data_IF_660395073528
#
_entry.id   IF_660395073528
#
_cell.length_a   1.000
_cell.length_b   1.000
_cell.length_c   1.000
_cell.angle_alpha   90.00
_cell.angle_beta   90.00
_cell.angle_gamma   90.00
#
_symmetry.space_group_name_H-M   'P 1'
#
loop_
_entity.id
_entity.type
_entity.pdbx_description
1 polymer ?
#
# COMPACT_ATOMS: atom_id res chain seq x y z
N UNK A 1 7.45 3.92 13.54
CA UNK A 1 7.22 3.03 13.36
C UNK A 1 7.92 2.64 14.41
N UNK A 2 7.07 2.05 15.86
CA UNK A 2 7.48 1.27 17.32
C UNK A 2 7.93 -0.16 17.31
N UNK A 3 8.36 -0.50 18.94
CA UNK A 3 9.09 -0.99 19.20
C UNK A 3 8.20 -2.34 19.27
N UNK A 4 6.88 -2.57 18.43
CA UNK A 4 6.52 -4.06 18.69
C UNK A 4 5.90 -4.58 17.32
N UNK A 5 6.29 -3.97 16.25
CA UNK A 5 6.38 -4.18 14.93
C UNK A 5 7.24 -5.30 14.30
N UNK A 6 7.27 -6.42 13.65
CA UNK A 6 8.02 -7.31 13.26
C UNK A 6 7.84 -7.24 11.62
N UNK A 7 8.67 -7.19 10.75
CA UNK A 7 8.40 -7.42 9.10
C UNK A 7 9.17 -8.28 8.52
N UNK A 8 8.54 -9.30 8.47
CA UNK A 8 8.71 -10.66 7.21
C UNK A 8 8.75 -10.39 5.68
N UNK A 9 10.44 -10.63 5.32
CA UNK A 9 10.37 -10.49 4.17
C UNK A 9 10.54 -11.74 2.91
N UNK A 10 10.47 -11.83 2.05
CA UNK A 10 11.25 -13.01 0.98
C UNK A 10 12.54 -12.91 1.11
N UNK A 11 13.67 -13.91 1.25
CA UNK A 11 15.09 -13.88 1.41
C UNK A 11 15.29 -14.64 -0.21
N UNK A 12 16.41 -14.91 0.00
CA UNK A 12 17.53 -15.70 -1.27
C UNK A 12 16.66 -17.21 -1.00
N UNK A 13 16.78 -17.69 -2.16
CA UNK A 13 16.70 -19.15 -2.66
C UNK A 13 18.17 -19.97 -1.92
N UNK A 14 18.06 -21.43 -2.15
CA UNK A 14 19.35 -22.35 -2.25
C UNK A 14 20.31 -22.13 -3.13
N UNK A 15 19.66 -21.39 -4.68
CA UNK A 15 20.27 -21.16 -5.82
C UNK A 15 20.58 -19.52 -5.92
N UNK A 16 20.45 -18.87 -5.16
CA UNK A 16 20.17 -17.36 -5.28
C UNK A 16 19.01 -16.72 -6.02
N UNK A 17 18.41 -17.12 -6.09
CA UNK A 17 16.83 -17.00 -6.67
C UNK A 17 16.08 -16.08 -5.27
N UNK A 18 15.14 -14.87 -6.15
CA UNK A 18 14.51 -14.36 -5.20
C UNK A 18 13.23 -15.66 -4.86
N UNK A 19 13.00 -15.97 -3.02
CA UNK A 19 12.58 -16.48 -2.49
C UNK A 19 10.99 -15.81 -2.36
N UNK A 20 10.08 -16.59 -2.63
CA UNK A 20 8.52 -16.01 -2.02
C UNK A 20 7.76 -16.52 -1.12
N UNK A 21 7.27 -15.89 0.00
CA UNK A 21 6.22 -16.13 0.76
C UNK A 21 5.24 -16.77 0.01
N UNK A 22 4.88 -18.15 1.03
CA UNK A 22 3.50 -18.97 0.44
C UNK A 22 2.27 -17.92 1.09
N UNK A 23 1.28 -17.83 0.27
CA UNK A 23 0.00 -16.94 0.46
C UNK A 23 -0.95 -17.32 1.70
N UNK A 24 -0.25 -18.70 2.03
CA UNK A 24 -0.56 -19.05 3.50
C UNK A 24 -0.18 -18.45 4.89
N UNK A 25 1.59 -17.89 4.62
CA UNK A 25 2.37 -17.09 5.79
C UNK A 25 1.40 -16.23 7.01
N UNK A 26 0.63 -15.50 5.91
CA UNK A 26 0.05 -14.75 7.18
C UNK A 26 -0.88 -15.74 7.95
N UNK A 27 -1.34 -16.34 7.85
CA UNK A 27 -2.88 -17.36 8.08
C UNK A 27 -1.63 -18.47 9.48
N UNK A 28 -0.23 -18.65 9.17
CA UNK A 28 0.44 -19.09 9.71
C UNK A 28 1.34 -18.11 10.65
N UNK A 29 1.79 -17.57 10.50
CA UNK A 29 1.99 -16.40 11.64
C UNK A 29 0.93 -16.05 12.61
N UNK A 30 0.19 -15.80 12.22
CA UNK A 30 -1.62 -15.32 13.46
C UNK A 30 -1.59 -16.49 14.21
N UNK A 31 -0.77 -17.83 14.19
CA UNK A 31 -1.47 -19.19 14.81
C UNK A 31 -0.01 -18.79 15.86
N UNK A 32 1.11 -18.06 15.74
CA UNK A 32 2.14 -17.74 17.10
C UNK A 32 1.29 -17.03 18.28
N UNK A 33 1.45 -17.65 19.12
CA UNK A 33 0.71 -17.08 20.77
C UNK A 33 1.02 -15.63 20.72
N UNK A 34 2.23 -15.02 20.58
CA UNK A 34 2.68 -13.68 20.96
C UNK A 34 2.07 -12.51 20.27
N UNK A 35 1.44 -13.49 18.57
CA UNK A 35 1.31 -12.01 17.38
C UNK A 35 0.12 -11.66 18.19
N UNK A 36 -0.56 -10.38 17.91
CA UNK A 36 -1.90 -10.15 18.38
C UNK A 36 -2.94 -9.74 16.80
N UNK A 37 -1.86 -9.28 15.45
CA UNK A 37 -2.46 -8.56 14.30
C UNK A 37 -1.29 -9.07 13.29
N UNK A 38 -1.56 -9.50 12.31
CA UNK A 38 -0.90 -9.78 10.93
C UNK A 38 -1.62 -9.12 9.96
N UNK A 39 -0.98 -8.39 8.92
CA UNK A 39 -1.43 -8.40 7.68
C UNK A 39 -0.42 -8.40 6.78
N UNK A 40 -0.39 -8.04 5.50
CA UNK A 40 0.29 -8.47 4.68
C UNK A 40 0.35 -6.92 3.21
N UNK A 41 1.87 -7.20 2.91
CA UNK A 41 1.45 -6.30 1.19
C UNK A 41 2.38 -6.94 0.35
N UNK A 42 1.80 -6.74 -1.13
CA UNK A 42 2.93 -6.58 -1.84
C UNK A 42 3.30 -6.13 -3.36
N UNK A 43 4.61 -5.94 -3.09
CA UNK A 43 5.05 -4.86 -4.04
C UNK A 43 4.27 -5.50 -5.68
N UNK A 44 4.05 -3.89 -6.30
CA UNK A 44 3.46 -4.46 -7.89
C UNK A 44 4.68 -2.98 -8.48
N UNK A 45 4.77 -3.82 -9.72
CA UNK A 45 5.53 -2.98 -10.54
C UNK A 45 4.79 -2.18 -11.75
N UNK A 46 4.22 -0.48 -10.68
CA UNK A 46 3.40 -0.08 -11.36
C UNK A 46 3.99 1.78 -10.92
N UNK A 47 4.19 2.14 -12.08
CA UNK A 47 4.53 3.66 -11.26
C UNK A 47 3.37 4.09 -11.23
N UNK A 48 3.34 5.54 -10.28
CA UNK A 48 2.03 6.19 -9.92
C UNK A 48 2.41 7.82 -10.57
N UNK A 49 1.49 8.35 -10.74
CA UNK A 49 1.61 9.42 -12.16
C UNK A 49 0.22 10.46 -11.20
N UNK A 50 0.57 11.53 -11.18
CA UNK A 50 -1.30 12.57 -10.59
C UNK A 50 -1.82 13.06 -11.91
N UNK A 51 -1.29 12.72 -13.88
CA UNK A 51 -1.58 12.80 -14.74
C UNK A 51 -1.31 12.40 -15.89
N UNK A 52 -1.69 12.05 -16.94
CA UNK A 52 -1.13 11.60 -18.19
C UNK A 52 -0.07 12.88 -18.79
N UNK A 53 -0.32 14.03 -18.58
CA UNK A 53 0.25 14.98 -18.77
C UNK A 53 1.75 14.86 -18.29
N UNK A 54 2.49 14.16 -17.28
CA UNK A 54 3.40 13.71 -16.48
C UNK A 54 4.51 12.61 -17.29
N UNK A 55 5.75 13.31 -17.97
CA UNK A 55 6.55 12.56 -18.84
C UNK A 55 6.79 10.85 -18.02
N UNK A 56 6.55 9.72 -18.61
CA UNK A 56 6.65 8.65 -18.15
C UNK A 56 7.76 8.58 -17.35
N UNK A 57 9.23 8.99 -17.85
CA UNK A 57 10.15 9.31 -16.87
C UNK A 57 10.17 9.65 -15.60
N UNK A 58 9.24 10.78 -15.41
CA UNK A 58 8.95 11.02 -13.59
C UNK A 58 8.15 10.57 -12.74
N UNK A 59 8.80 9.43 -12.64
CA UNK A 59 7.76 8.42 -11.75
C UNK A 59 7.77 8.94 -10.15
N UNK A 60 8.90 10.00 -10.23
CA UNK A 60 8.49 10.46 -8.72
C UNK A 60 9.32 9.45 -7.38
N UNK A 61 9.86 8.20 -7.86
CA UNK A 61 10.09 7.23 -6.85
C UNK A 61 9.12 6.88 -5.65
N UNK A 62 7.92 6.80 -6.15
CA UNK A 62 6.61 6.29 -5.75
C UNK A 62 6.48 5.02 -5.73
N UNK A 63 6.67 4.04 -4.50
CA UNK A 63 6.08 2.69 -4.55
C UNK A 63 5.20 1.78 -4.17
N UNK A 64 4.43 1.32 -4.91
CA UNK A 64 2.96 0.93 -5.04
C UNK A 64 2.91 -0.82 -4.35
N UNK A 65 1.98 -0.48 -3.50
CA UNK A 65 1.78 -2.00 -2.86
C UNK A 65 -0.18 -2.86 -3.24
N UNK A 66 0.01 -3.77 -3.79
CA UNK A 66 -1.53 -4.09 -3.24
C UNK A 66 -1.49 -3.98 -1.78
N UNK A 67 -2.28 -4.11 -1.05
CA UNK A 67 -2.17 -4.29 0.48
C UNK A 67 -3.62 -4.98 1.28
N UNK A 68 -3.19 -5.32 2.22
CA UNK A 68 -4.56 -6.16 2.92
C UNK A 68 -5.89 -5.31 3.44
N UNK A 69 -7.00 -5.12 3.67
CA UNK A 69 -7.86 -4.72 4.24
C UNK A 69 -7.55 -4.17 5.53
N UNK A 70 -6.92 -4.93 6.05
CA UNK A 70 -6.29 -5.31 7.87
C UNK A 70 -5.00 -4.41 7.94
N UNK A 71 -4.59 -3.74 6.71
CA UNK A 71 -2.91 -3.46 7.47
C UNK A 71 -3.29 -1.88 7.87
N UNK A 72 -3.76 -1.37 8.29
CA UNK A 72 -4.10 0.16 9.09
C UNK A 72 -3.78 -0.49 10.78
N UNK A 73 -4.60 -1.20 11.11
CA UNK A 73 -4.54 -1.93 12.59
C UNK A 73 -3.25 -2.41 12.95
N UNK A 74 -2.60 -3.21 11.92
CA UNK A 74 -1.29 -3.84 12.15
C UNK A 74 -0.31 -3.20 12.13
N UNK A 75 -0.20 -1.80 11.72
CA UNK A 75 0.73 -0.84 11.13
C UNK A 75 0.41 0.15 12.65
N UNK A 76 -0.62 0.26 12.95
CA UNK A 76 -1.18 1.78 13.99
C UNK A 76 -1.15 2.57 12.96
N UNK A 77 -1.48 2.54 12.08
CA UNK A 77 -1.55 3.80 10.59
C UNK A 77 -3.50 4.27 10.72
N UNK A 78 -3.41 5.41 10.98
CA UNK A 78 -4.57 6.36 10.51
C UNK A 78 -4.44 7.10 9.24
N UNK A 79 -6.13 7.26 9.28
CA UNK A 79 -6.43 7.97 7.62
C UNK A 79 -6.33 9.76 8.11
N UNK A 80 -5.80 10.31 7.42
CA UNK A 80 -6.03 11.75 8.05
C UNK A 80 -7.51 12.27 6.88
N UNK A 81 -7.81 11.78 6.11
CA UNK A 81 -8.87 11.82 4.77
C UNK A 81 -9.40 10.96 4.20
N UNK A 82 -10.72 10.83 4.37
CA UNK A 82 -11.25 9.31 3.48
C UNK A 82 -11.41 7.97 4.13
N UNK A 83 -10.98 7.10 3.92
CA UNK A 83 -11.07 5.90 4.47
C UNK A 83 -9.89 5.09 3.94
N UNK A 84 -9.41 3.89 4.58
CA UNK A 84 -8.70 3.02 4.20
C UNK A 84 -9.59 1.92 3.13
N UNK A 85 -9.03 1.34 2.10
CA UNK A 85 -9.96 0.36 0.93
C UNK A 85 -10.71 -0.52 2.15
N UNK A 86 -11.73 -1.05 1.58
CA UNK A 86 -12.76 -2.19 1.86
C UNK A 86 -13.04 -3.15 1.32
N UNK A 87 -13.92 -3.89 1.61
CA UNK A 87 -14.34 -4.88 0.63
C UNK A 87 -15.24 -4.27 -0.71
N UNK A 88 -16.06 -3.37 -0.64
CA UNK A 88 -16.05 -2.39 -1.86
C UNK A 88 -15.59 -1.82 -2.60
N UNK A 89 -14.58 -0.91 -1.82
CA UNK A 89 -13.64 -0.33 -2.84
C UNK A 89 -12.50 -1.68 -3.80
N UNK A 90 -12.42 -2.37 -2.73
CA UNK A 90 -11.74 -3.36 -3.51
C UNK A 90 -12.01 -4.06 -4.88
N UNK A 91 -13.13 -3.68 -5.29
CA UNK A 91 -13.61 -4.46 -6.52
C UNK A 91 -13.40 -3.23 -7.35
N UNK A 92 -12.85 -1.80 -7.17
CA UNK A 92 -12.79 -0.75 -8.05
C UNK A 92 -11.36 -0.33 -8.29
N UNK A 93 -11.56 0.12 -9.11
CA UNK A 93 -9.71 0.94 -8.87
C UNK A 93 -9.61 2.06 -7.75
N UNK A 94 -9.23 1.71 -7.18
CA UNK A 94 -9.54 2.38 -5.62
C UNK A 94 -7.56 2.76 -4.93
N UNK A 95 -7.69 3.91 -4.20
CA UNK A 95 -5.96 4.10 -3.93
C UNK A 95 -6.32 4.42 -2.33
N UNK A 96 -5.30 4.65 -1.78
CA UNK A 96 -4.68 5.35 -0.18
C UNK A 96 -3.63 5.54 -0.66
N UNK A 97 -3.16 7.05 -0.08
CA UNK A 97 -1.82 7.47 -0.40
C UNK A 97 -1.46 7.79 0.79
N UNK A 98 0.13 7.59 0.97
CA UNK A 98 0.85 7.81 2.02
C UNK A 98 1.15 9.28 2.10
N UNK A 99 1.33 9.75 3.48
CA UNK A 99 1.15 11.42 3.61
C UNK A 99 2.54 11.62 2.62
N UNK A 100 3.34 10.99 2.25
CA UNK A 100 4.48 11.52 1.25
C UNK A 100 3.91 12.14 -0.03
N UNK A 101 3.50 10.94 -0.40
CA UNK A 101 3.03 10.59 -1.56
C UNK A 101 1.96 11.75 -1.98
N UNK A 102 0.97 11.64 -1.18
CA UNK A 102 -0.27 13.21 -1.16
C UNK A 102 0.56 14.19 -1.32
N UNK A 103 1.59 14.51 -0.30
CA UNK A 103 2.38 16.23 -0.60
C UNK A 103 3.21 16.13 -2.22
N UNK A 104 3.34 15.14 -2.33
CA UNK A 104 4.43 15.23 -4.02
C UNK A 104 3.35 14.98 -4.72
N UNK A 105 2.01 14.88 -4.81
CA UNK A 105 1.18 14.58 -5.61
C UNK A 105 0.12 15.81 -5.83
N UNK A 106 0.35 16.60 -4.99
CA UNK A 106 -0.13 18.57 -4.21
C UNK A 106 -1.92 17.30 -3.97
N UNK A 107 -1.92 16.12 -3.89
CA UNK A 107 -3.43 15.83 -3.47
C UNK A 107 -3.71 16.20 -1.85
N UNK A 108 -4.29 17.15 -1.39
CA UNK A 108 -4.79 17.63 -0.24
C UNK A 108 -5.85 17.01 0.78
N UNK A 109 -6.86 16.25 0.19
CA UNK A 109 -7.64 15.46 0.84
C UNK A 109 -7.97 14.12 -0.42
N UNK A 110 -8.57 13.48 0.10
CA UNK A 110 -9.52 11.99 -0.61
C UNK A 110 -10.95 12.32 -1.18
N UNK A 111 -11.17 12.11 -2.33
CA UNK A 111 -12.10 13.11 -3.08
C UNK A 111 -13.08 12.03 -4.18
N UNK A 112 -13.97 11.94 -4.45
CA UNK A 112 -14.27 11.07 -5.84
C UNK A 112 -13.84 11.42 -7.13
N UNK A 113 -13.60 12.73 -7.39
CA UNK A 113 -13.57 13.55 -8.54
C UNK A 113 -11.80 13.55 -8.47
N UNK A 114 -11.16 13.31 -7.48
CA UNK A 114 -9.53 13.22 -7.20
C UNK A 114 -9.31 11.61 -7.92
N UNK A 115 -8.34 11.33 -8.77
CA UNK A 115 -7.90 10.81 -9.31
C UNK A 115 -6.63 10.63 -9.44
N UNK A 116 -5.75 9.34 -9.57
CA UNK A 116 -4.25 9.26 -9.62
C UNK A 116 -3.86 8.07 -10.76
N UNK A 117 -3.00 8.03 -11.62
CA UNK A 117 -2.39 7.08 -12.63
C UNK A 117 -1.70 5.99 -11.88
N UNK A 118 -1.79 4.67 -11.81
CA UNK A 118 -1.13 3.64 -11.67
C UNK A 118 -1.11 2.64 -12.52
N UNK A 119 0.10 2.69 -13.10
CA UNK A 119 0.49 1.64 -14.40
C UNK A 119 -0.48 2.24 -15.41
N UNK A 120 -0.34 3.33 -15.67
CA UNK A 120 -1.26 3.96 -16.75
C UNK A 120 -2.66 4.15 -16.62
N UNK A 121 -3.45 3.16 -15.82
CA UNK A 121 -4.93 2.95 -15.39
C UNK A 121 -5.08 4.18 -14.34
N UNK A 122 -6.57 4.94 -14.57
CA UNK A 122 -7.16 5.93 -13.14
C UNK A 122 -7.57 5.21 -12.02
N UNK A 123 -7.13 5.74 -11.56
CA UNK A 123 -7.45 5.23 -9.50
C UNK A 123 -8.24 6.06 -8.67
N UNK A 124 -9.23 6.04 -8.05
CA UNK A 124 -9.46 7.05 -7.56
C UNK A 124 -9.04 6.96 -6.11
N UNK A 125 -8.46 8.31 -5.73
CA UNK A 125 -8.10 8.89 -4.11
C UNK A 125 -8.97 8.53 -3.38
N UNK A 126 -9.28 6.95 -2.65
CA UNK A 126 -10.41 6.99 -1.36
C UNK A 126 -10.15 7.62 -0.01
N UNK A 127 -8.47 7.57 0.11
CA UNK A 127 -7.80 7.69 1.44
C UNK A 127 -6.51 8.21 1.30
N UNK A 128 -6.18 8.86 2.32
CA UNK A 128 -4.85 9.78 2.42
C UNK A 128 -4.64 9.69 3.94
N UNK A 129 -3.26 8.39 4.26
CA UNK A 129 -3.01 8.27 5.46
C UNK A 129 -2.21 9.42 6.00
N UNK A 130 -2.62 9.89 7.41
CA UNK A 130 -1.00 9.92 8.54
C UNK A 130 -0.30 9.96 8.49
N UNK A 131 1.09 10.76 8.71
CA UNK A 131 2.40 10.21 8.74
C UNK A 131 2.72 9.27 10.28
N UNK A 132 3.46 8.22 9.78
CA UNK A 132 3.56 6.86 10.91
C UNK A 132 5.14 6.86 11.61
#
# INVERSE_FOLDING_TARGET
LGTDLLRVEPGTDLFGGTAALPDEAPAMIARIGPVTDVSSVGAVDAAVYRSDLVPEVETGGIATYAADLDLPPALGATVASGTWLNAATARYPAVVLGATTARLLGIGHADPDVQVLVGGEPFTVVGVLDPV
#
